data_IF_600521260638
#
_entry.id   IF_600521260638
#
_cell.length_a   1.000
_cell.length_b   1.000
_cell.length_c   1.000
_cell.angle_alpha   90.00
_cell.angle_beta   90.00
_cell.angle_gamma   90.00
#
_symmetry.space_group_name_H-M   'P 1'
#
loop_
_entity.id
_entity.type
_entity.pdbx_description
1 polymer ?
#
# COMPACT_ATOMS: atom_id res chain seq x y z
N UNK A 1 5.03 -7.51 16.40
CA UNK A 1 3.73 -6.85 15.57
C UNK A 1 3.17 -5.73 16.72
N UNK A 2 2.73 -6.05 17.66
CA UNK A 2 2.21 -4.81 18.57
C UNK A 2 2.54 -3.23 18.15
N UNK A 3 4.09 -3.22 18.39
CA UNK A 3 4.63 -1.99 18.22
C UNK A 3 4.31 -1.32 16.48
N UNK A 4 4.37 -2.03 15.86
CA UNK A 4 4.10 -1.72 14.32
C UNK A 4 2.95 -0.78 14.09
N UNK A 5 3.41 0.64 13.65
CA UNK A 5 2.62 1.51 12.98
C UNK A 5 2.51 2.18 11.97
N UNK A 6 1.45 3.01 11.25
CA UNK A 6 1.26 3.45 10.00
C UNK A 6 2.67 4.79 10.43
N UNK A 7 3.76 4.94 9.43
CA UNK A 7 4.49 5.87 9.39
C UNK A 7 4.36 6.66 8.25
N UNK A 8 4.38 8.16 8.21
CA UNK A 8 4.31 8.98 7.54
C UNK A 8 5.42 10.14 6.80
N UNK A 9 6.28 9.77 8.29
CA UNK A 9 8.31 10.55 8.38
C UNK A 9 8.74 9.72 7.45
N UNK A 10 9.84 9.54 6.60
CA UNK A 10 10.42 8.91 6.50
C UNK A 10 12.10 9.01 6.31
N UNK A 11 12.93 8.73 6.75
CA UNK A 11 14.41 8.92 6.29
C UNK A 11 14.78 8.57 5.13
N UNK A 12 15.47 9.71 4.63
CA UNK A 12 16.17 9.45 3.19
C UNK A 12 17.66 8.38 2.75
N UNK A 13 17.65 7.86 4.19
CA UNK A 13 18.49 6.60 4.23
C UNK A 13 17.99 5.92 3.45
N UNK A 14 19.16 4.59 2.02
CA UNK A 14 18.94 3.99 1.20
C UNK A 14 18.73 2.55 1.74
N UNK A 15 17.38 1.81 1.43
CA UNK A 15 17.51 0.72 1.49
C UNK A 15 18.09 -0.64 0.50
N UNK A 16 18.71 -1.51 1.06
CA UNK A 16 19.09 -2.08 -0.25
C UNK A 16 17.60 -3.14 -0.96
N UNK A 17 17.91 -3.23 -2.58
CA UNK A 17 17.16 -3.46 -3.07
C UNK A 17 16.38 -4.95 -2.27
N UNK A 18 17.23 -5.99 -1.81
CA UNK A 18 17.69 -7.15 -1.44
C UNK A 18 16.10 -7.31 -0.33
N UNK A 19 16.12 -6.54 0.67
CA UNK A 19 15.21 -6.38 1.66
C UNK A 19 13.39 -6.06 0.80
N UNK A 20 13.94 -5.08 0.29
CA UNK A 20 12.29 -4.91 -0.99
C UNK A 20 12.04 -6.14 -1.05
N UNK A 21 13.17 -7.02 -2.11
CA UNK A 21 12.87 -8.61 -2.81
C UNK A 21 12.33 -9.64 -1.67
N UNK A 22 12.76 -9.68 -0.32
CA UNK A 22 12.44 -10.46 0.67
C UNK A 22 11.30 -10.25 1.19
N UNK A 23 10.33 -9.14 1.56
CA UNK A 23 9.19 -8.43 2.20
C UNK A 23 7.99 -8.74 0.70
N UNK A 24 8.89 -8.88 -0.37
CA UNK A 24 7.41 -9.84 -1.92
C UNK A 24 7.47 -10.77 -1.91
N UNK A 25 8.36 -11.51 -1.76
CA UNK A 25 8.93 -13.15 -1.51
C UNK A 25 7.61 -13.32 -0.27
N UNK A 26 8.12 -12.98 0.96
CA UNK A 26 7.42 -12.85 1.81
C UNK A 26 5.50 -12.92 1.46
N UNK A 27 5.06 -12.06 1.00
CA UNK A 27 3.83 -11.67 0.41
C UNK A 27 3.45 -12.64 -0.45
N UNK A 28 4.14 -13.32 -1.18
CA UNK A 28 4.35 -13.69 -2.21
C UNK A 28 3.68 -15.33 -1.89
N UNK A 29 3.98 -15.94 -0.69
CA UNK A 29 3.52 -17.20 0.42
C UNK A 29 2.23 -16.87 0.65
N UNK A 30 1.46 -15.63 0.81
CA UNK A 30 0.23 -15.83 1.10
C UNK A 30 -0.52 -17.11 0.30
N UNK A 31 -2.05 -17.54 0.96
CA UNK A 31 -2.90 -18.12 0.41
C UNK A 31 -3.76 -17.04 -1.02
N UNK A 32 -4.05 -18.23 -1.59
CA UNK A 32 -4.84 -17.20 -2.58
C UNK A 32 -5.84 -17.97 -3.07
N UNK A 33 -7.29 -17.64 -3.66
CA UNK A 33 -8.35 -18.99 -4.63
C UNK A 33 -7.90 -19.25 -5.53
N UNK A 34 -8.08 -20.61 -4.89
CA UNK A 34 -7.70 -21.43 -6.13
C UNK A 34 -6.51 -21.69 -6.38
N UNK A 35 -5.06 -21.02 -5.52
CA UNK A 35 -3.88 -21.06 -5.94
C UNK A 35 -3.64 -19.59 -6.90
N UNK A 36 -4.51 -19.16 -7.17
CA UNK A 36 -4.07 -18.07 -8.11
C UNK A 36 -2.71 -17.53 -8.63
N UNK A 37 -3.16 -16.88 -7.25
CA UNK A 37 -1.92 -15.63 -6.62
C UNK A 37 -2.11 -14.23 -7.75
N UNK A 38 -3.25 -13.81 -7.65
CA UNK A 38 -4.18 -12.09 -8.25
C UNK A 38 -3.14 -11.23 -7.71
N UNK A 39 -1.42 -11.28 -7.74
CA UNK A 39 -0.76 -10.02 -6.87
C UNK A 39 -0.06 -9.61 -8.45
N UNK A 40 0.22 -8.11 -8.15
CA UNK A 40 1.71 -7.95 -8.97
C UNK A 40 2.12 -6.83 -8.02
N UNK A 41 3.71 -6.89 -7.86
CA UNK A 41 3.90 -5.69 -7.20
C UNK A 41 4.80 -4.89 -7.66
N UNK A 42 4.94 -3.88 -7.74
CA UNK A 42 5.36 -2.90 -8.60
C UNK A 42 6.37 -2.40 -7.77
N UNK A 43 7.83 -2.52 -7.86
CA UNK A 43 8.69 -1.47 -6.57
C UNK A 43 9.22 -0.27 -7.44
N UNK A 44 9.15 0.36 -7.26
CA UNK A 44 9.73 2.04 -7.35
C UNK A 44 10.84 2.77 -6.73
N UNK A 45 12.19 2.83 -7.12
CA UNK A 45 12.61 3.20 -6.51
C UNK A 45 13.54 4.96 -6.95
N UNK A 46 13.27 5.11 -8.33
CA UNK A 46 13.45 6.34 -9.90
C UNK A 46 12.78 7.18 -9.12
N UNK A 47 13.41 8.03 -8.25
CA UNK A 47 13.24 9.65 -8.27
C UNK A 47 12.01 10.26 -9.40
N UNK A 48 12.15 10.21 -10.23
CA UNK A 48 11.17 10.72 -11.40
C UNK A 48 10.11 10.21 -11.33
N UNK A 49 9.71 8.79 -11.29
CA UNK A 49 8.74 8.26 -11.16
C UNK A 49 7.82 8.23 -9.74
N UNK A 50 8.51 8.44 -8.79
CA UNK A 50 8.25 8.69 -7.56
C UNK A 50 7.40 10.15 -7.49
N UNK A 51 8.33 11.11 -8.42
CA UNK A 51 7.43 12.21 -8.10
C UNK A 51 6.29 12.64 -9.05
N UNK A 52 6.05 12.07 -9.90
CA UNK A 52 4.99 11.62 -10.72
C UNK A 52 3.68 10.84 -10.26
N UNK A 53 4.37 10.14 -9.46
CA UNK A 53 3.32 9.47 -8.59
C UNK A 53 2.71 10.85 -7.60
N UNK A 54 3.84 11.21 -6.87
CA UNK A 54 3.23 12.03 -5.79
C UNK A 54 2.31 13.11 -6.65
N UNK A 55 2.86 13.68 -7.24
CA UNK A 55 2.17 14.57 -8.30
C UNK A 55 0.02 14.53 -8.30
N UNK A 56 0.34 12.89 -9.24
CA UNK A 56 -1.19 12.83 -9.57
C UNK A 56 -1.72 12.45 -8.04
N UNK A 57 -1.11 11.36 -7.11
CA UNK A 57 -2.17 11.51 -5.80
C UNK A 57 -2.24 12.79 -5.29
N UNK A 58 -1.20 13.71 -4.93
CA UNK A 58 -1.84 15.11 -4.61
C UNK A 58 -3.04 15.88 -5.23
N UNK A 59 -3.06 14.97 -6.56
CA UNK A 59 -4.30 16.08 -7.05
C UNK A 59 -5.95 15.73 -6.89
N UNK A 60 -5.42 13.83 -7.06
CA UNK A 60 -6.67 13.14 -6.41
C UNK A 60 -7.06 13.72 -4.92
N UNK A 61 -5.99 13.66 -4.42
CA UNK A 61 -6.38 13.94 -2.56
C UNK A 61 -6.82 15.65 -2.62
N UNK A 62 -6.45 16.62 -3.41
CA UNK A 62 -6.80 17.96 -3.41
C UNK A 62 -8.08 17.57 -3.82
N UNK A 63 -8.74 17.10 -4.83
CA UNK A 63 -10.78 16.63 -5.02
C UNK A 63 -11.12 16.44 -3.84
N UNK A 64 -10.48 15.26 -3.18
CA UNK A 64 -11.19 14.73 -2.32
C UNK A 64 -11.28 15.56 -0.87
N UNK A 65 -10.03 16.25 -0.45
CA UNK A 65 -10.39 17.09 0.57
C UNK A 65 -11.01 18.37 0.37
N UNK A 66 -11.45 19.20 -0.97
CA UNK A 66 -11.89 20.10 -1.29
C UNK A 66 -13.43 20.25 -1.70
N UNK A 67 -14.29 19.13 -0.81
CA UNK A 67 -15.53 19.18 -1.59
C UNK A 67 -16.08 17.37 -1.96
N UNK A 68 -15.02 16.74 -2.20
CA UNK A 68 -15.18 15.44 -2.86
C UNK A 68 -15.65 14.21 -1.22
N UNK A 69 -15.16 14.39 -0.12
CA UNK A 69 -15.50 13.96 1.02
C UNK A 69 -16.41 14.17 1.38
N UNK A 70 -17.01 13.15 2.41
CA UNK A 70 -18.26 13.43 3.79
C UNK A 70 -17.25 13.66 4.16
N UNK A 71 -18.24 15.13 5.68
CA UNK A 71 -17.70 15.60 6.77
C UNK A 71 -17.26 14.46 7.71
N UNK A 72 -18.19 13.27 7.64
CA UNK A 72 -17.86 12.29 8.79
C UNK A 72 -16.17 11.18 8.38
N UNK A 73 -15.95 11.25 7.33
CA UNK A 73 -14.66 10.69 6.82
C UNK A 73 -14.08 11.98 7.01
N UNK A 74 -13.90 12.92 6.85
CA UNK A 74 -12.59 14.42 7.12
C UNK A 74 -12.38 14.39 8.69
N UNK A 75 -13.63 14.15 9.75
CA UNK A 75 -13.78 14.08 10.71
C UNK A 75 -12.68 13.13 11.56
N UNK A 76 -13.16 11.57 10.82
CA UNK A 76 -12.25 10.13 11.00
C UNK A 76 -10.65 10.38 10.63
N UNK A 77 -10.34 11.05 9.80
CA UNK A 77 -9.39 11.45 9.46
C UNK A 77 -8.53 12.25 10.13
N UNK A 78 -8.87 13.09 10.58
CA UNK A 78 -8.45 14.63 11.39
C UNK A 78 -7.45 13.79 12.65
N UNK A 79 -7.52 13.12 13.36
CA UNK A 79 -6.80 12.93 14.39
C UNK A 79 -5.60 11.95 13.39
N UNK A 80 -5.62 11.36 12.49
CA UNK A 80 -4.50 10.74 11.91
C UNK A 80 -3.57 11.67 11.30
N UNK A 81 -3.50 12.91 11.71
CA UNK A 81 -2.86 13.85 10.75
C UNK A 81 -2.63 13.92 9.60
N UNK A 82 -3.25 13.72 8.73
CA UNK A 82 -2.67 12.77 7.11
C UNK A 82 -3.94 14.53 6.52
N UNK A 83 -3.22 15.02 5.40
CA UNK A 83 -4.08 15.89 4.73
C UNK A 83 -3.74 15.40 3.08
N UNK A 84 -4.10 16.61 2.42
CA UNK A 84 -3.70 16.60 1.17
C UNK A 84 -1.98 15.85 0.31
N UNK A 85 -1.34 16.87 1.31
CA UNK A 85 0.47 16.78 1.01
C UNK A 85 0.46 15.22 0.97
N UNK A 86 1.36 14.47 0.34
CA UNK A 86 1.90 13.39 0.42
C UNK A 86 3.91 13.21 0.17
N UNK A 87 4.31 14.22 0.51
CA UNK A 87 5.36 13.67 1.56
C UNK A 87 6.35 12.71 1.16
N UNK A 88 5.47 11.62 1.32
CA UNK A 88 5.79 10.11 2.13
C UNK A 88 6.00 9.43 0.42
N UNK A 89 5.50 9.55 0.05
CA UNK A 89 5.74 9.48 -1.79
C UNK A 89 7.12 9.41 -2.51
N UNK A 90 8.40 10.61 -1.98
CA UNK A 90 9.02 11.27 -2.88
C UNK A 90 10.22 10.95 -1.65
N UNK A 91 10.02 11.14 -0.25
CA UNK A 91 10.74 10.89 1.02
C UNK A 91 11.16 9.05 0.84
N UNK A 92 10.47 8.42 1.30
CA UNK A 92 10.72 6.96 1.09
C UNK A 92 11.83 6.57 0.22
N UNK A 93 12.92 5.71 0.23
CA UNK A 93 13.48 5.61 -0.50
C UNK A 93 12.59 4.74 -1.84
N UNK A 94 11.81 3.37 -1.45
CA UNK A 94 11.08 3.17 -2.24
C UNK A 94 9.31 3.11 -1.74
N UNK A 95 9.27 2.71 -3.19
CA UNK A 95 7.32 3.13 -3.22
C UNK A 95 7.14 1.03 -3.84
N UNK A 96 6.41 0.99 -2.85
CA UNK A 96 5.44 -0.21 -3.44
C UNK A 96 4.09 -0.10 -3.69
N UNK A 97 3.99 -0.57 -4.97
CA UNK A 97 2.51 -0.73 -5.67
C UNK A 97 2.19 -1.95 -5.30
N UNK A 98 0.86 -2.58 -5.06
CA UNK A 98 0.27 -3.72 -4.92
C UNK A 98 -1.13 -3.22 -5.99
N UNK A 99 -0.52 -4.17 -6.93
CA UNK A 99 -1.75 -4.11 -8.18
C UNK A 99 -3.01 -5.48 -8.16
N UNK A 100 -3.66 -5.52 -8.18
CA UNK A 100 -4.86 -6.84 -7.92
C UNK A 100 -5.04 -7.12 -10.03
N UNK A 101 -4.95 -8.57 -10.16
CA UNK A 101 -5.10 -8.85 -10.83
C UNK A 101 -7.08 -9.57 -11.41
N UNK A 102 -7.29 -8.37 -11.64
CA UNK A 102 -9.38 -8.90 -11.96
C UNK A 102 -9.37 -10.02 -12.43
N UNK A 103 -8.53 -10.69 -13.18
CA UNK A 103 -8.73 -12.05 -14.26
C UNK A 103 -7.30 -12.19 -14.49
N UNK A 104 -6.96 -13.37 -15.16
CA UNK A 104 -6.31 -14.16 -15.01
C UNK A 104 -6.26 -13.64 -17.20
N UNK A 105 -4.64 -14.18 -17.92
CA UNK A 105 -4.91 -14.18 -18.89
C UNK A 105 -4.32 -15.28 -20.06
N UNK A 106 -5.34 -16.06 -20.05
CA UNK A 106 -4.78 -17.52 -21.01
C UNK A 106 -3.78 -17.26 -21.78
N UNK A 107 -3.17 -18.64 -22.33
CA UNK A 107 -2.10 -18.37 -23.37
C UNK A 107 -2.62 -17.97 -24.75
N UNK A 108 -3.84 -18.00 -25.03
CA UNK A 108 -4.44 -17.86 -26.09
C UNK A 108 -4.73 -16.22 -25.80
N UNK A 109 -4.74 -15.66 -25.05
CA UNK A 109 -5.18 -14.46 -24.98
C UNK A 109 -7.06 -14.25 -24.14
N UNK A 110 -7.13 -15.36 -23.87
CA UNK A 110 -8.45 -15.81 -23.12
C UNK A 110 -8.35 -15.27 -22.02
N UNK A 111 -9.97 -14.89 -21.31
CA UNK A 111 -9.78 -13.92 -20.25
C UNK A 111 -10.20 -15.82 -18.89
N UNK A 112 -8.96 -15.72 -17.58
CA UNK A 112 -9.59 -16.98 -17.18
C UNK A 112 -10.30 -16.12 -15.72
N UNK A 113 -11.29 -16.78 -15.30
CA UNK A 113 -11.60 -16.20 -14.01
C UNK A 113 -10.86 -16.43 -12.70
N UNK A 114 -10.30 -15.57 -12.20
CA UNK A 114 -9.85 -15.76 -10.82
C UNK A 114 -10.71 -15.01 -9.90
N UNK A 115 -10.35 -15.82 -8.59
CA UNK A 115 -11.85 -15.98 -7.17
C UNK A 115 -10.94 -15.38 -5.81
N UNK A 116 -11.86 -14.53 -5.33
CA UNK A 116 -11.52 -14.32 -3.88
C UNK A 116 -10.03 -12.86 -3.90
N UNK A 117 -10.16 -12.47 -5.00
CA UNK A 117 -8.72 -11.52 -6.10
C UNK A 117 -8.54 -10.49 -4.92
N UNK A 118 -9.10 -9.97 -4.13
CA UNK A 118 -9.41 -8.88 -3.24
C UNK A 118 -9.04 -9.19 -2.13
N UNK A 119 -9.04 -10.05 -1.56
CA UNK A 119 -8.83 -11.55 0.21
C UNK A 119 -7.61 -11.57 -0.05
N UNK A 120 -7.59 -11.99 -1.31
CA UNK A 120 -5.91 -12.81 -1.69
C UNK A 120 -4.82 -11.82 -1.56
N UNK A 121 -5.17 -10.65 -2.15
CA UNK A 121 -3.95 -9.82 -2.02
C UNK A 121 -4.33 -8.71 -0.60
N UNK A 122 -4.79 -8.77 0.11
CA UNK A 122 -5.43 -8.48 1.63
C UNK A 122 -4.15 -8.78 2.06
N UNK A 123 -4.47 -10.48 2.08
CA UNK A 123 -3.39 -11.77 2.93
C UNK A 123 -2.16 -11.36 2.29
N UNK A 124 -1.61 -10.94 1.23
CA UNK A 124 -0.51 -10.47 0.94
C UNK A 124 0.15 -9.60 1.42
N UNK A 125 -0.68 -8.42 1.03
CA UNK A 125 -0.52 -7.22 1.89
C UNK A 125 -0.45 -7.18 3.42
N UNK A 126 -0.81 -7.85 3.57
CA UNK A 126 -0.76 -8.39 5.35
C UNK A 126 0.61 -8.66 5.80
N UNK A 127 0.85 -10.08 4.90
CA UNK A 127 2.65 -10.90 5.24
C UNK A 127 3.31 -9.17 4.63
N UNK A 128 3.24 -8.75 3.47
CA UNK A 128 4.41 -7.86 2.87
C UNK A 128 4.53 -6.57 4.37
N UNK A 129 3.30 -5.80 4.79
CA UNK A 129 3.75 -5.46 6.03
C UNK A 129 4.33 -6.01 7.05
N UNK A 130 4.06 -6.99 7.43
CA UNK A 130 4.80 -7.36 8.50
C UNK A 130 6.09 -7.82 8.22
N UNK A 131 6.46 -8.60 7.15
CA UNK A 131 8.42 -8.85 6.58
C UNK A 131 8.61 -7.16 6.96
N UNK A 132 8.11 -6.24 6.44
CA UNK A 132 8.70 -4.60 6.50
C UNK A 132 9.04 -4.26 7.96
N UNK A 133 7.75 -4.59 8.44
CA UNK A 133 7.92 -4.44 10.11
C UNK A 133 9.09 -4.54 10.97
N UNK A 134 9.46 -6.75 11.11
CA UNK A 134 10.52 -7.32 11.01
C UNK A 134 11.66 -7.03 10.55
N UNK A 135 11.95 -6.43 9.71
CA UNK A 135 13.58 -6.20 8.83
C UNK A 135 13.60 -4.57 9.52
N UNK A 136 12.77 -4.23 10.77
CA UNK A 136 13.02 -2.74 11.24
C UNK A 136 12.65 -1.48 10.39
N UNK A 137 12.28 -1.89 9.23
CA UNK A 137 11.72 -0.80 8.40
C UNK A 137 10.20 -0.19 8.40
N UNK A 138 9.68 0.67 8.01
CA UNK A 138 7.85 0.91 8.26
C UNK A 138 7.82 1.48 7.05
N UNK A 139 6.19 1.42 7.19
CA UNK A 139 5.54 1.93 5.66
C UNK A 139 4.27 2.02 6.62
N UNK A 140 3.29 2.82 5.42
CA UNK A 140 1.86 3.01 5.35
C UNK A 140 1.29 2.58 3.84
N UNK A 141 0.23 2.13 4.25
CA UNK A 141 -1.04 1.71 3.23
C UNK A 141 -1.30 3.38 2.63
N UNK A 142 -1.72 3.69 1.39
CA UNK A 142 -2.11 4.60 0.82
C UNK A 142 -2.70 4.28 -0.16
N UNK A 143 -3.94 4.95 -0.38
CA UNK A 143 -5.23 4.96 -0.85
C UNK A 143 -5.66 6.08 -2.45
N UNK A 144 -5.10 6.58 -2.82
CA UNK A 144 -5.88 7.77 -3.45
C UNK A 144 -6.54 7.16 -4.41
N UNK A 145 -7.86 8.37 -4.02
CA UNK A 145 -8.88 7.55 -5.09
C UNK A 145 -9.45 8.58 -5.94
N UNK A 146 -9.16 8.29 -7.58
CA UNK A 146 -9.36 6.98 -7.83
C UNK A 146 -7.74 6.61 -8.32
N UNK A 147 -7.26 5.45 -8.29
CA UNK A 147 -5.81 5.00 -8.27
C UNK A 147 -5.71 4.48 -10.22
N UNK A 148 -6.53 5.37 -10.98
CA UNK A 148 -6.51 4.53 -12.48
C UNK A 148 -5.17 5.29 -12.87
N UNK A 149 -4.55 6.51 -12.67
CA UNK A 149 -3.55 7.22 -13.11
C UNK A 149 -2.06 6.36 -12.52
N UNK A 150 -2.31 5.33 -12.06
CA UNK A 150 -1.00 4.55 -11.61
C UNK A 150 -0.76 3.52 -12.41
N UNK A 151 -1.67 2.56 -12.78
CA UNK A 151 -1.76 2.01 -14.22
C UNK A 151 -0.97 2.10 -15.52
N UNK A 152 -1.70 3.48 -15.66
CA UNK A 152 -0.69 3.89 -16.75
C UNK A 152 0.59 5.01 -16.61
N UNK A 153 0.82 5.61 -15.34
CA UNK A 153 2.49 5.71 -14.87
C UNK A 153 3.44 4.48 -14.70
N UNK A 154 2.95 3.41 -14.42
CA UNK A 154 3.11 2.42 -14.47
C UNK A 154 3.58 1.07 -15.31
N UNK A 155 2.95 1.61 -16.32
CA UNK A 155 2.51 0.65 -17.37
C UNK A 155 1.79 -0.66 -16.92
N UNK A 156 1.11 -0.42 -16.44
CA UNK A 156 0.07 -1.70 -16.00
C UNK A 156 -0.40 -2.68 -17.12
N UNK A 157 -1.05 -3.58 -17.76
CA UNK A 157 -1.71 -3.84 -18.43
C UNK A 157 -3.29 -4.26 -18.25
N UNK A 158 -4.42 -4.39 -18.46
CA UNK A 158 -5.90 -3.81 -18.73
C UNK A 158 -6.20 -4.48 -17.30
N UNK A 159 -5.86 -5.86 -17.28
CA UNK A 159 -6.51 -6.82 -16.04
C UNK A 159 -5.95 -6.32 -14.64
N UNK A 160 -5.02 -5.45 -14.61
CA UNK A 160 -4.64 -5.21 -13.26
C UNK A 160 -4.98 -3.68 -12.95
N UNK A 161 -5.37 -3.67 -11.44
CA UNK A 161 -5.93 -2.70 -10.24
C UNK A 161 -5.47 -2.70 -9.47
N UNK A 162 -4.98 -0.93 -9.52
CA UNK A 162 -3.74 -0.32 -8.28
C UNK A 162 -5.04 -0.58 -7.31
N UNK A 163 -4.50 -1.42 -5.99
CA UNK A 163 -4.96 -1.56 -4.75
C UNK A 163 -4.45 -1.18 -3.12
N UNK A 164 -3.03 -0.70 -3.46
CA UNK A 164 -1.87 -0.20 -2.28
C UNK A 164 -1.13 0.50 -3.13
N UNK A 165 -0.48 1.68 -2.19
CA UNK A 165 0.43 2.22 -2.68
C UNK A 165 1.37 2.25 -0.98
N UNK A 166 2.41 1.66 -1.12
CA UNK A 166 3.35 0.90 0.06
C UNK A 166 4.36 2.07 -0.18
N UNK A 167 4.74 3.27 0.38
CA UNK A 167 6.25 3.91 0.97
C UNK A 167 6.73 2.50 1.93
N UNK A 168 8.04 2.72 1.66
CA UNK A 168 8.95 2.30 2.37
C UNK A 168 10.08 2.42 2.76
N UNK A 169 10.65 2.71 3.92
CA UNK A 169 12.15 3.32 4.36
C UNK A 169 12.20 2.59 5.99
N UNK A 170 13.11 3.22 6.57
CA UNK A 170 13.49 3.69 8.13
C UNK A 170 12.82 5.09 8.37
N UNK A 171 12.35 5.02 9.67
CA UNK A 171 11.54 6.31 10.11
C UNK A 171 12.34 7.15 9.90
N UNK A 172 12.03 8.30 9.64
CA UNK A 172 12.93 10.03 10.12
C UNK A 172 12.79 9.68 11.96
N UNK A 173 14.35 10.46 12.26
CA UNK A 173 14.71 10.67 13.62
C UNK A 173 13.06 11.17 14.71
N UNK A 174 12.92 11.94 14.11
CA UNK A 174 12.16 12.87 14.53
C UNK A 174 10.29 12.00 14.16
N UNK A 175 10.29 11.22 13.35
CA UNK A 175 8.85 10.74 13.22
C UNK A 175 8.30 10.41 14.34
N UNK A 176 6.77 11.02 14.53
CA UNK A 176 5.61 11.04 15.47
C UNK A 176 4.94 10.33 14.69
N UNK A 177 3.82 9.51 15.36
CA UNK A 177 2.77 9.19 15.07
C UNK A 177 1.88 9.17 16.02
N UNK A 178 0.12 9.16 15.46
CA UNK A 178 -0.77 9.03 16.58
C UNK A 178 -0.58 8.12 17.68
N UNK A 179 -1.00 8.74 18.78
CA UNK A 179 -1.27 7.65 20.42
C UNK A 179 -2.82 6.55 19.77
N UNK A 180 -2.33 6.03 18.89
CA UNK A 180 -4.21 5.16 18.70
C UNK A 180 -3.77 4.17 19.18
N UNK A 181 -4.92 4.32 20.11
CA UNK A 181 -5.73 2.22 20.91
C UNK A 181 -5.96 1.43 19.67
N UNK A 182 -5.42 0.03 20.06
CA UNK A 182 -5.81 -0.78 19.09
C UNK A 182 -7.37 -1.66 20.10
N UNK A 183 -7.77 -2.19 19.66
CA UNK A 183 -9.15 -3.30 20.39
C UNK A 183 -8.25 -4.01 20.94
N UNK A 184 -8.90 -4.41 21.99
CA UNK A 184 -8.21 -5.47 23.29
C UNK A 184 -9.05 -7.03 22.60
N UNK A 185 -8.16 -8.18 22.94
CA UNK A 185 -8.18 -9.40 22.69
C UNK A 185 -10.21 -9.60 23.13
N UNK A 186 -10.27 -9.32 23.58
CA UNK A 186 -11.70 -9.76 24.10
C UNK A 186 -13.22 -9.22 22.72
N UNK A 187 -12.62 -7.52 22.60
CA UNK A 187 -13.26 -6.99 21.63
C UNK A 187 -13.13 -7.43 20.25
N UNK A 188 -12.21 -8.52 20.02
CA UNK A 188 -11.88 -8.67 18.61
C UNK A 188 -11.86 -10.34 18.21
N UNK A 189 -12.23 -10.93 19.77
CA UNK A 189 -12.90 -12.90 19.69
C UNK A 189 -14.19 -12.99 20.40
N UNK A 190 -14.97 -14.17 19.45
CA UNK A 190 -15.80 -14.67 20.51
C UNK A 190 -15.36 -16.54 20.41
N UNK A 191 -15.17 -16.48 21.76
CA UNK A 191 -14.78 -18.03 22.24
C UNK A 191 -16.57 -18.73 21.85
N UNK A 192 -16.65 -19.43 21.34
CA UNK A 192 -17.73 -20.67 21.38
C UNK A 192 -17.47 -22.34 21.95
#
# INVERSE_FOLDING_TARGET
MNRRRTTRHFSTEPIARELIETAIRTAGTAPSGAHQQPWTFVAVSDPSIKTRIRAAAEDEERKFYHGGAPQDWLDALAPLGTDQHKPHLTDAPWVVVLFRQAHGIAPDGGKLTFYYTQESCGIAAGLFIAAIHQMGLVTLTHTPNPMGFLSELLERPPNERAMLVMPVGYPAADAKVPDLRRKTLDQIVVWR
#
